data_IF_020933480669
#
_entry.id   IF_020933480669
#
_cell.length_a   1.000
_cell.length_b   1.000
_cell.length_c   1.000
_cell.angle_alpha   90.00
_cell.angle_beta   90.00
_cell.angle_gamma   90.00
#
_symmetry.space_group_name_H-M   'P 1'
#
loop_
_entity.id
_entity.type
_entity.pdbx_description
1 polymer ?
#
# COMPACT_ATOMS: atom_id res chain seq x y z
N UNK A 1 -16.29 -36.39 4.76
CA UNK A 1 -16.73 -34.82 5.06
C UNK A 1 -15.46 -34.21 4.47
N UNK A 2 -15.63 -33.65 3.28
CA UNK A 2 -14.22 -32.22 2.97
C UNK A 2 -14.22 -31.31 4.04
N UNK A 3 -12.96 -31.15 5.00
CA UNK A 3 -12.41 -30.43 5.75
C UNK A 3 -12.80 -29.30 5.03
N UNK A 4 -13.87 -28.30 5.89
CA UNK A 4 -14.10 -26.93 5.82
C UNK A 4 -12.94 -26.06 5.91
N UNK A 5 -12.69 -25.10 4.37
CA UNK A 5 -11.62 -24.22 4.60
C UNK A 5 -11.58 -22.80 5.60
N UNK A 6 -10.35 -23.10 6.04
CA UNK A 6 -9.93 -22.42 7.40
C UNK A 6 -9.91 -20.84 6.96
N UNK A 7 -9.45 -20.86 5.79
CA UNK A 7 -9.94 -19.43 5.33
C UNK A 7 -10.69 -19.25 4.39
N UNK A 8 -11.28 -17.85 4.68
CA UNK A 8 -12.29 -17.08 3.66
C UNK A 8 -12.28 -15.78 3.25
N UNK A 9 -11.71 -15.77 2.13
CA UNK A 9 -11.18 -14.49 1.67
C UNK A 9 -12.43 -13.70 0.98
N UNK A 10 -12.94 -12.88 1.95
CA UNK A 10 -14.30 -11.63 1.49
C UNK A 10 -13.64 -10.63 0.75
N UNK A 11 -14.33 -10.89 -0.54
CA UNK A 11 -13.99 -9.52 -1.54
C UNK A 11 -13.73 -10.62 -2.83
N UNK A 12 -13.87 -9.29 -4.16
CA UNK A 12 -13.25 -9.52 -5.06
C UNK A 12 -12.89 -8.62 -5.81
N UNK A 13 -12.18 -7.45 -5.18
CA UNK A 13 -11.27 -6.38 -5.70
C UNK A 13 -10.05 -7.07 -5.85
N UNK A 14 -8.98 -5.67 -6.49
CA UNK A 14 -7.79 -6.36 -6.92
C UNK A 14 -6.88 -6.71 -5.51
N UNK A 15 -7.29 -6.29 -4.76
CA UNK A 15 -6.34 -6.72 -3.56
C UNK A 15 -6.80 -8.72 -3.10
N UNK A 16 -8.09 -9.06 -3.49
CA UNK A 16 -8.42 -9.87 -3.29
C UNK A 16 -8.52 -11.03 -4.17
N UNK A 17 -8.26 -10.51 -5.37
CA UNK A 17 -7.60 -11.26 -6.28
C UNK A 17 -6.36 -11.69 -6.12
N UNK A 18 -5.52 -10.95 -5.86
CA UNK A 18 -3.97 -11.15 -5.51
C UNK A 18 -3.93 -12.45 -4.42
N UNK A 19 -4.42 -11.59 -3.47
CA UNK A 19 -4.31 -12.81 -1.99
C UNK A 19 -5.11 -13.94 -2.77
N UNK A 20 -6.04 -14.38 -3.27
CA UNK A 20 -6.62 -15.18 -3.35
C UNK A 20 -5.03 -16.31 -4.54
N UNK A 21 -4.84 -15.71 -5.94
CA UNK A 21 -3.77 -16.29 -6.37
C UNK A 21 -2.07 -16.52 -5.26
N UNK A 22 -2.30 -15.71 -4.42
CA UNK A 22 -0.69 -16.06 -2.95
C UNK A 22 -1.53 -17.46 -2.67
N UNK A 23 -2.58 -17.46 -2.31
CA UNK A 23 -2.93 -18.15 -1.48
C UNK A 23 -3.14 -19.86 -2.21
N UNK A 24 -3.54 -19.59 -3.38
CA UNK A 24 -3.35 -20.84 -4.35
C UNK A 24 -1.92 -21.42 -4.58
N UNK A 25 -0.69 -20.07 -4.47
CA UNK A 25 0.72 -20.61 -4.94
C UNK A 25 1.47 -21.12 -3.78
N UNK A 26 0.43 -20.82 -2.38
CA UNK A 26 1.21 -21.81 -1.24
C UNK A 26 0.24 -22.86 -0.66
N UNK A 27 -0.84 -23.21 -1.79
CA UNK A 27 -1.78 -24.54 -1.56
C UNK A 27 -2.00 -24.67 -0.17
N UNK A 28 -2.71 -22.83 0.29
CA UNK A 28 -3.23 -22.96 1.35
C UNK A 28 -4.68 -23.48 0.70
N UNK A 29 -5.85 -23.93 1.58
CA UNK A 29 -6.96 -24.41 1.55
C UNK A 29 -8.00 -22.60 1.44
N UNK A 30 -8.45 -22.05 0.87
CA UNK A 30 -9.52 -21.26 1.01
C UNK A 30 -10.97 -21.33 0.18
N UNK A 31 -12.12 -20.97 1.17
CA UNK A 31 -13.27 -20.16 -0.11
C UNK A 31 -12.88 -19.03 0.00
N UNK A 32 -13.32 -18.34 -1.16
CA UNK A 32 -14.02 -17.12 -1.53
C UNK A 32 -15.73 -16.39 -1.40
N UNK A 33 -15.59 -15.62 -1.01
CA UNK A 33 -17.08 -14.87 -1.02
C UNK A 33 -17.26 -13.52 -1.44
N UNK A 34 -17.93 -13.20 -1.75
CA UNK A 34 -18.39 -11.93 -2.39
C UNK A 34 -19.69 -12.06 -2.91
N UNK A 35 -20.93 -10.99 -2.10
CA UNK A 35 -22.18 -10.40 -2.75
C UNK A 35 -22.35 -10.80 -4.27
N UNK A 36 -21.37 -9.99 -4.72
CA UNK A 36 -21.74 -11.15 -6.44
C UNK A 36 -21.52 -12.45 -6.93
N UNK A 37 -20.66 -13.26 -5.94
CA UNK A 37 -20.84 -14.71 -5.96
C UNK A 37 -21.40 -15.30 -5.43
N UNK A 38 -22.30 -14.58 -4.56
CA UNK A 38 -23.52 -15.13 -3.45
C UNK A 38 -24.38 -15.42 -4.48
N UNK A 39 -25.10 -13.86 -4.99
CA UNK A 39 -26.31 -13.59 -5.89
C UNK A 39 -26.16 -14.55 -6.95
N UNK A 40 -24.96 -14.77 -7.87
CA UNK A 40 -24.55 -15.59 -8.81
C UNK A 40 -25.00 -16.74 -8.54
N UNK A 41 -24.72 -17.36 -7.18
CA UNK A 41 -24.54 -18.98 -6.97
C UNK A 41 -23.86 -19.34 -6.93
N UNK A 42 -22.55 -19.03 -7.17
CA UNK A 42 -21.33 -19.30 -7.73
C UNK A 42 -20.18 -19.56 -5.95
N UNK A 43 -20.92 -19.18 -4.94
CA UNK A 43 -20.56 -19.62 -3.73
C UNK A 43 -21.44 -19.92 -2.93
N UNK A 44 -21.01 -21.11 -1.77
CA UNK A 44 -22.09 -20.83 -0.75
C UNK A 44 -22.31 -19.69 0.27
N UNK A 45 -23.73 -19.24 0.99
CA UNK A 45 -23.72 -18.81 1.98
C UNK A 45 -22.63 -18.58 2.79
N UNK A 46 -22.65 -16.95 3.16
CA UNK A 46 -21.54 -16.88 4.03
C UNK A 46 -21.22 -17.25 5.51
N UNK A 47 -22.44 -17.81 5.62
CA UNK A 47 -22.69 -18.59 7.16
C UNK A 47 -22.30 -19.97 7.04
N UNK A 48 -22.53 -20.53 5.92
CA UNK A 48 -22.00 -22.14 5.87
C UNK A 48 -20.20 -21.53 5.34
N UNK A 49 -20.01 -20.59 5.59
CA UNK A 49 -18.42 -20.88 5.10
C UNK A 49 -17.89 -20.37 6.24
N UNK A 50 -18.37 -19.76 7.27
CA UNK A 50 -17.61 -19.54 8.52
C UNK A 50 -17.98 -20.53 9.76
N UNK A 51 -16.63 -21.21 10.21
CA UNK A 51 -16.78 -21.94 12.03
C UNK A 51 -15.77 -21.36 12.48
N UNK A 52 -15.49 -21.54 14.08
CA UNK A 52 -15.22 -21.10 15.39
C UNK A 52 -13.46 -20.65 15.26
N UNK A 53 -12.53 -21.51 14.09
CA UNK A 53 -11.73 -21.18 13.70
C UNK A 53 -11.32 -20.94 12.50
N UNK A 54 -12.40 -20.71 11.57
CA UNK A 54 -11.68 -19.67 9.93
C UNK A 54 -11.08 -18.42 10.80
N UNK A 55 -10.36 -17.99 9.52
CA UNK A 55 -9.69 -16.49 9.09
C UNK A 55 -10.34 -15.87 8.57
N UNK A 56 -11.02 -15.07 8.77
CA UNK A 56 -12.11 -14.54 8.04
C UNK A 56 -11.36 -13.36 7.28
N UNK A 57 -10.80 -12.81 5.63
CA UNK A 57 -10.06 -12.21 5.30
C UNK A 57 -10.30 -10.89 4.67
N UNK A 58 -11.00 -9.72 5.03
CA UNK A 58 -12.09 -8.79 4.82
C UNK A 58 -11.07 -8.11 3.47
N UNK A 59 -10.73 -8.50 2.70
CA UNK A 59 -10.37 -7.22 1.77
C UNK A 59 -11.56 -6.66 0.59
N UNK A 60 -12.04 -5.79 1.41
CA UNK A 60 -13.25 -4.57 0.82
C UNK A 60 -12.70 -3.17 1.14
N UNK A 61 -13.75 -2.60 0.68
CA UNK A 61 -12.98 -0.91 0.97
C UNK A 61 -13.28 -0.85 2.55
N UNK A 62 -12.21 0.03 2.90
CA UNK A 62 -11.98 0.29 4.35
C UNK A 62 -13.13 1.08 4.73
N UNK A 63 -14.00 1.76 4.27
CA UNK A 63 -15.42 2.04 4.57
C UNK A 63 -16.55 1.05 4.66
N UNK A 64 -16.66 -0.25 4.01
CA UNK A 64 -17.30 -0.92 3.99
C UNK A 64 -16.83 -2.29 5.46
N UNK A 65 -15.69 -2.30 5.74
CA UNK A 65 -14.79 -3.13 6.49
C UNK A 65 -15.88 -3.36 8.28
N UNK A 66 -16.37 -2.75 9.09
CA UNK A 66 -16.88 -2.62 10.05
C UNK A 66 -18.46 -2.40 9.98
N UNK A 67 -19.01 -1.65 9.06
CA UNK A 67 -20.68 -1.76 8.07
C UNK A 67 -20.76 -3.63 8.29
N UNK A 68 -19.80 -4.15 7.33
CA UNK A 68 -19.92 -5.63 6.62
C UNK A 68 -20.08 -6.35 8.34
N UNK A 69 -19.08 -6.28 9.12
CA UNK A 69 -18.67 -7.42 10.11
C UNK A 69 -20.27 -6.77 11.21
N UNK A 70 -20.79 -6.28 11.16
CA UNK A 70 -22.05 -6.01 12.44
C UNK A 70 -23.10 -6.45 11.72
N UNK A 71 -23.52 -6.33 9.90
CA UNK A 71 -24.22 -6.54 9.29
C UNK A 71 -24.43 -8.51 9.08
N UNK A 72 -23.18 -9.08 9.53
CA UNK A 72 -22.51 -10.53 9.60
C UNK A 72 -22.36 -11.06 10.62
N UNK A 73 -23.44 -11.25 11.70
CA UNK A 73 -23.54 -11.76 12.85
C UNK A 73 -22.60 -13.16 13.21
N UNK A 74 -22.12 -14.19 11.67
CA UNK A 74 -21.51 -15.10 11.94
C UNK A 74 -20.11 -14.89 11.97
N UNK A 75 -19.72 -13.69 11.46
CA UNK A 75 -18.24 -13.33 11.28
C UNK A 75 -17.97 -13.25 13.52
N UNK A 76 -18.67 -13.53 13.82
CA UNK A 76 -18.06 -13.35 15.62
C UNK A 76 -17.31 -14.38 15.63
N UNK A 77 -17.51 -16.03 15.18
CA UNK A 77 -17.08 -17.06 15.49
C UNK A 77 -15.45 -16.98 15.10
N UNK A 78 -15.59 -16.20 14.18
CA UNK A 78 -13.86 -15.90 13.14
C UNK A 78 -13.08 -14.97 13.56
N UNK A 79 -11.80 -15.41 13.16
CA UNK A 79 -11.08 -14.57 13.68
C UNK A 79 -11.04 -13.48 12.49
N UNK A 80 -11.33 -12.19 12.55
CA UNK A 80 -11.13 -11.00 11.60
C UNK A 80 -9.60 -10.30 11.08
N UNK A 81 -9.75 -10.43 10.16
CA UNK A 81 -8.37 -9.66 9.40
C UNK A 81 -8.68 -8.52 8.29
N UNK A 82 -8.69 -7.43 8.73
CA UNK A 82 -8.29 -6.54 7.35
C UNK A 82 -7.39 -6.15 6.80
N UNK A 83 -7.10 -5.34 5.48
CA UNK A 83 -6.01 -4.81 4.96
C UNK A 83 -5.87 -3.64 4.55
N UNK A 84 -7.15 -2.45 5.44
CA UNK A 84 -6.44 -1.51 5.57
C UNK A 84 -5.67 -1.08 6.16
N UNK A 85 -4.89 0.49 5.46
CA UNK A 85 -3.53 0.76 5.91
C UNK A 85 -3.59 1.66 6.50
N UNK A 86 -5.41 2.47 6.97
CA UNK A 86 -5.88 3.94 8.15
C UNK A 86 -6.45 2.88 9.22
N UNK A 87 -7.18 2.43 8.78
CA UNK A 87 -8.10 1.55 9.31
C UNK A 87 -8.01 1.34 10.94
N UNK A 88 -7.80 1.86 11.89
CA UNK A 88 -7.61 1.28 13.57
C UNK A 88 -9.30 0.71 13.74
N UNK A 89 -9.86 -0.68 13.89
CA UNK A 89 -10.97 -1.27 14.28
C UNK A 89 -10.66 -2.26 15.84
N UNK A 90 -11.80 -2.20 16.39
CA UNK A 90 -11.79 -3.41 17.57
C UNK A 90 -12.44 -4.40 17.14
N UNK A 91 -13.32 -4.42 15.62
CA UNK A 91 -13.67 -5.31 15.46
C UNK A 91 -13.17 -6.29 14.54
N UNK A 92 -11.86 -5.94 13.77
CA UNK A 92 -11.15 -7.13 13.31
C UNK A 92 -9.63 -6.17 13.30
N UNK A 93 -8.46 -6.93 13.23
CA UNK A 93 -7.14 -7.26 12.90
C UNK A 93 -7.01 -6.26 11.89
N UNK A 94 -6.28 -5.10 12.00
CA UNK A 94 -5.73 -4.66 10.72
C UNK A 94 -4.28 -5.24 10.30
N UNK A 95 -3.83 -6.18 8.78
CA UNK A 95 -2.85 -6.25 8.35
C UNK A 95 -2.95 -5.88 6.91
N UNK A 96 -1.95 -4.66 7.09
CA UNK A 96 -2.07 -3.73 5.72
C UNK A 96 -0.56 -4.68 4.30
N UNK A 97 -1.23 -5.43 3.70
CA UNK A 97 0.47 -5.12 3.25
C UNK A 97 1.14 -3.97 2.23
N UNK A 98 2.32 -3.81 2.90
CA UNK A 98 3.16 -2.43 2.39
C UNK A 98 3.45 -2.44 1.01
N UNK A 99 2.62 -2.92 -0.22
CA UNK A 99 2.39 -2.92 -1.80
C UNK A 99 1.68 -2.34 -2.50
N UNK A 100 2.43 -1.98 -3.62
CA UNK A 100 1.48 -1.40 -4.53
C UNK A 100 0.76 -2.74 -5.58
N UNK A 101 -0.50 -3.01 -5.73
CA UNK A 101 -0.88 -4.44 -6.43
C UNK A 101 -1.05 -4.02 -7.50
N UNK A 102 -1.14 -4.07 -8.66
CA UNK A 102 -1.10 -3.82 -10.22
C UNK A 102 -2.52 -4.73 -10.60
N UNK A 103 -2.29 -4.44 -11.94
CA UNK A 103 -3.07 -5.23 -12.74
C UNK A 103 -2.97 -6.93 -13.03
N UNK A 104 -1.82 -7.13 -13.08
CA UNK A 104 -0.62 -8.19 -13.47
C UNK A 104 -1.06 -9.09 -11.77
N UNK A 105 -0.52 -10.67 -11.79
CA UNK A 105 -0.50 -11.11 -10.55
C UNK A 105 1.23 -11.44 -10.73
N UNK A 106 1.85 -11.60 -9.65
CA UNK A 106 3.30 -11.44 -9.42
C UNK A 106 3.59 -13.06 -9.16
N UNK A 107 5.05 -13.65 -9.25
CA UNK A 107 5.45 -15.28 -8.58
C UNK A 107 5.01 -15.24 -7.53
N UNK A 108 5.67 -15.99 -6.69
CA UNK A 108 5.23 -16.73 -5.20
C UNK A 108 6.32 -15.50 -4.24
N UNK A 109 7.82 -15.95 -4.48
CA UNK A 109 8.73 -15.46 -4.47
C UNK A 109 8.69 -13.58 -4.32
N UNK A 110 7.96 -12.86 -4.64
CA UNK A 110 7.57 -11.97 -4.57
C UNK A 110 6.83 -11.31 -3.80
N UNK A 111 5.39 -12.04 -3.43
CA UNK A 111 4.31 -12.33 -2.86
C UNK A 111 4.85 -12.70 -1.25
N UNK A 112 5.84 -13.28 -1.08
CA UNK A 112 6.27 -13.71 0.46
C UNK A 112 7.20 -13.03 0.82
N UNK A 113 8.06 -12.04 -0.05
CA UNK A 113 8.49 -10.55 0.48
C UNK A 113 7.42 -9.53 0.48
N UNK A 114 6.60 -9.50 -0.06
CA UNK A 114 5.57 -8.61 0.80
C UNK A 114 5.64 -8.23 1.87
N UNK A 115 5.79 -7.02 2.78
CA UNK A 115 5.60 -7.17 4.34
C UNK A 115 4.84 -6.67 4.97
N UNK A 116 3.92 -6.90 5.71
CA UNK A 116 2.89 -6.72 6.30
C UNK A 116 2.68 -5.92 7.83
N UNK A 117 1.77 -4.53 7.34
CA UNK A 117 2.32 -4.15 9.11
C UNK A 117 0.69 -4.36 9.57
N UNK A 118 0.70 -4.78 11.29
CA UNK A 118 0.19 -5.49 12.26
C UNK A 118 0.11 -4.07 13.20
N UNK A 119 -1.20 -4.18 13.85
CA UNK A 119 -1.75 -3.62 15.00
C UNK A 119 -0.67 -4.46 16.23
N UNK A 120 -0.39 -3.59 17.03
CA UNK A 120 0.15 -3.78 18.11
C UNK A 120 0.10 -4.17 18.91
N UNK A 121 0.45 -5.16 19.59
CA UNK A 121 -0.26 -6.24 20.69
C UNK A 121 -1.07 -7.58 19.67
N UNK A 122 -1.51 -7.42 18.61
CA UNK A 122 -1.90 -8.43 18.22
C UNK A 122 -1.37 -9.48 18.05
N UNK A 123 -1.57 -10.87 17.33
CA UNK A 123 -1.54 -12.09 17.25
C UNK A 123 0.11 -11.92 16.05
N UNK A 124 0.91 -12.72 15.74
CA UNK A 124 1.67 -12.62 14.65
C UNK A 124 1.37 -12.98 13.51
N UNK A 125 1.29 -11.80 11.94
CA UNK A 125 1.16 -13.18 11.22
C UNK A 125 0.48 -14.09 10.24
N UNK A 126 1.71 -15.12 10.72
CA UNK A 126 1.49 -16.66 11.15
C UNK A 126 0.57 -17.25 11.99
N UNK A 127 0.21 -16.54 13.01
CA UNK A 127 -0.93 -16.92 13.79
C UNK A 127 -2.45 -16.03 13.40
N UNK A 128 -2.48 -15.01 12.54
CA UNK A 128 -3.54 -14.86 11.69
C UNK A 128 -4.08 -15.16 10.87
N UNK A 129 -3.03 -15.14 10.08
CA UNK A 129 -3.18 -16.27 8.58
C UNK A 129 -2.23 -17.25 8.53
N UNK A 130 -2.35 -18.68 8.81
CA UNK A 130 -1.41 -19.56 8.97
C UNK A 130 -1.01 -20.11 7.78
N UNK A 131 0.28 -20.25 7.39
CA UNK A 131 0.36 -20.58 6.21
C UNK A 131 1.46 -19.42 5.28
N UNK A 132 1.12 -18.25 5.86
CA UNK A 132 1.72 -16.95 5.21
C UNK A 132 2.72 -16.50 5.96
N UNK A 133 4.13 -17.01 4.93
CA UNK A 133 5.76 -16.88 5.30
C UNK A 133 5.95 -15.03 5.29
N UNK A 134 5.54 -14.35 4.74
CA UNK A 134 5.68 -12.66 5.03
C UNK A 134 6.37 -12.28 6.27
N UNK A 135 7.04 -11.78 6.08
CA UNK A 135 7.45 -10.66 7.40
C UNK A 135 6.45 -9.98 8.08
N UNK A 136 6.49 -9.65 8.89
CA UNK A 136 5.41 -8.50 9.59
C UNK A 136 6.35 -7.54 10.39
N UNK A 137 5.56 -6.19 10.52
CA UNK A 137 6.16 -5.57 11.67
C UNK A 137 4.55 -4.85 12.41
N UNK A 138 5.05 -4.27 13.34
CA UNK A 138 3.97 -3.94 14.20
C UNK A 138 4.05 -2.11 14.36
N UNK A 139 2.53 -1.35 14.43
CA UNK A 139 2.54 -0.36 14.68
C UNK A 139 1.74 0.05 15.99
N UNK A 140 1.64 1.28 16.51
CA UNK A 140 0.19 1.22 17.45
C UNK A 140 -1.03 1.67 16.22
N UNK A 141 -2.15 1.34 17.10
CA UNK A 141 -3.47 1.63 16.08
C UNK A 141 -3.66 3.80 15.44
N UNK A 142 -3.20 4.13 16.47
CA UNK A 142 -3.16 5.60 16.47
C UNK A 142 -2.13 6.01 15.17
N UNK A 143 -1.22 5.26 15.10
CA UNK A 143 -0.08 5.85 13.70
C UNK A 143 -0.50 5.01 12.48
N UNK A 144 -1.55 4.77 12.48
CA UNK A 144 -2.58 4.21 11.18
C UNK A 144 -2.46 5.05 10.32
N UNK A 145 -3.20 6.26 10.58
CA UNK A 145 -3.78 7.08 9.99
C UNK A 145 -2.32 7.74 9.04
N UNK A 146 -1.38 8.19 9.92
CA UNK A 146 0.20 8.91 9.65
C UNK A 146 1.01 7.54 8.71
N UNK A 147 1.22 6.27 8.83
CA UNK A 147 1.77 5.47 8.42
C UNK A 147 1.08 5.45 6.86
N UNK A 148 -0.44 5.43 6.64
CA UNK A 148 -0.86 5.45 5.18
C UNK A 148 -0.77 6.97 4.65
N UNK A 149 -0.55 7.97 5.26
CA UNK A 149 -0.70 9.24 4.73
C UNK A 149 0.95 8.96 3.79
N UNK A 150 1.69 8.29 4.87
CA UNK A 150 3.54 8.22 4.65
C UNK A 150 3.48 7.17 2.98
N UNK A 151 2.89 6.43 2.87
CA UNK A 151 2.16 5.12 2.18
C UNK A 151 2.09 6.04 1.19
N UNK A 152 0.77 6.47 0.61
CA UNK A 152 0.55 7.51 -0.57
C UNK A 152 1.39 8.27 -0.72
N UNK A 153 1.88 9.04 0.04
CA UNK A 153 3.18 10.22 -0.54
C UNK A 153 4.08 9.51 -1.02
N UNK A 154 4.82 8.33 -1.01
CA UNK A 154 5.97 7.54 -1.50
C UNK A 154 5.24 6.59 -2.47
N UNK A 155 3.90 6.28 -2.27
CA UNK A 155 3.22 5.51 -3.59
C UNK A 155 2.97 5.70 -4.57
N UNK A 156 1.39 6.49 -3.52
CA UNK A 156 0.59 6.77 -5.11
C UNK A 156 1.34 8.35 -5.65
N UNK A 157 1.69 9.52 -5.25
CA UNK A 157 2.19 10.69 -5.24
C UNK A 157 3.60 10.61 -6.36
N UNK A 158 4.12 9.62 -5.80
CA UNK A 158 5.50 9.75 -6.42
C UNK A 158 4.91 8.71 -8.10
N UNK A 159 3.75 7.54 -7.91
CA UNK A 159 3.26 7.38 -9.63
C UNK A 159 2.55 8.72 -10.22
N UNK A 160 2.00 9.49 -9.43
CA UNK A 160 1.41 10.76 -10.32
C UNK A 160 2.68 11.65 -11.05
N UNK A 161 3.59 11.77 -10.15
CA UNK A 161 5.00 12.58 -10.48
C UNK A 161 5.66 12.36 -11.81
N UNK A 162 5.62 11.03 -12.13
CA UNK A 162 5.76 9.70 -12.97
C UNK A 162 4.73 9.97 -14.43
N UNK A 163 3.43 9.61 -14.06
CA UNK A 163 2.21 9.71 -14.98
C UNK A 163 2.55 11.03 -15.89
N UNK A 164 3.10 12.29 -14.51
CA UNK A 164 2.67 13.69 -15.16
C UNK A 164 3.97 13.73 -16.07
N UNK A 165 5.19 13.31 -16.34
CA UNK A 165 6.64 13.14 -16.94
C UNK A 165 5.90 12.79 -17.99
N UNK A 166 5.83 11.36 -18.06
CA UNK A 166 5.42 10.06 -19.31
C UNK A 166 3.95 11.10 -20.15
N UNK A 167 3.41 11.62 -19.74
CA UNK A 167 2.74 12.88 -20.47
C UNK A 167 2.96 13.66 -21.55
N UNK A 168 3.95 14.52 -20.60
CA UNK A 168 4.58 15.93 -21.34
C UNK A 168 5.36 15.18 -22.36
N UNK A 169 6.28 14.31 -22.12
CA UNK A 169 7.35 13.79 -23.00
C UNK A 169 6.42 13.28 -24.30
N UNK A 170 5.34 12.48 -24.09
CA UNK A 170 4.80 12.15 -25.15
C UNK A 170 4.04 12.92 -25.84
N UNK A 171 3.03 14.08 -25.24
CA UNK A 171 2.47 15.13 -26.21
C UNK A 171 3.65 16.44 -26.56
N UNK A 172 4.21 17.33 -25.60
CA UNK A 172 4.30 18.31 -25.86
C UNK A 172 5.92 18.03 -25.98
N UNK A 173 6.80 16.86 -25.47
CA UNK A 173 7.95 17.33 -25.93
C UNK A 173 9.02 16.14 -27.24
N UNK A 174 7.73 15.02 -27.51
CA UNK A 174 8.27 14.66 -28.73
C UNK A 174 9.24 13.80 -28.14
N UNK A 175 8.89 12.88 -26.74
CA UNK A 175 10.15 11.56 -26.69
C UNK A 175 9.21 10.91 -26.11
N UNK A 176 9.45 10.03 -26.37
CA UNK A 176 8.48 8.10 -26.52
C UNK A 176 8.96 8.08 -24.58
N UNK A 177 7.95 8.12 -23.83
CA UNK A 177 7.98 8.11 -22.36
C UNK A 177 8.75 6.28 -22.18
N UNK A 178 9.11 5.72 -22.69
CA UNK A 178 10.03 4.30 -22.92
C UNK A 178 11.41 4.83 -22.63
N UNK A 179 12.04 6.36 -23.34
CA UNK A 179 13.07 6.86 -23.40
C UNK A 179 13.57 6.95 -21.75
N UNK A 180 12.50 7.57 -20.60
CA UNK A 180 12.53 7.91 -19.57
C UNK A 180 12.43 6.74 -18.69
N UNK A 181 12.60 5.25 -18.76
CA UNK A 181 12.99 4.26 -17.89
C UNK A 181 14.08 4.42 -17.39
N UNK A 182 14.98 4.24 -18.13
CA UNK A 182 16.63 4.17 -17.36
C UNK A 182 16.75 5.11 -16.51
N UNK A 183 15.99 6.55 -16.72
CA UNK A 183 15.71 7.79 -15.48
C UNK A 183 15.14 7.07 -14.26
N UNK A 184 14.07 6.83 -14.53
CA UNK A 184 13.10 5.62 -13.33
C UNK A 184 13.87 4.73 -12.33
N UNK A 185 14.59 4.51 -13.10
CA UNK A 185 15.37 3.08 -12.74
C UNK A 185 16.42 3.11 -11.84
N UNK A 186 17.00 4.67 -12.60
CA UNK A 186 18.51 4.72 -12.11
C UNK A 186 18.22 5.67 -10.48
N UNK A 187 16.80 6.17 -10.41
CA UNK A 187 16.45 7.15 -9.17
C UNK A 187 16.15 5.71 -7.88
N UNK A 188 15.16 4.42 -8.61
CA UNK A 188 14.51 3.75 -7.93
C UNK A 188 15.87 2.82 -7.03
N UNK A 189 17.19 2.56 -8.07
CA UNK A 189 18.40 2.12 -7.50
C UNK A 189 19.33 3.14 -6.13
N UNK A 190 18.71 4.34 -6.83
CA UNK A 190 19.67 5.23 -5.56
C UNK A 190 18.77 5.05 -4.55
N UNK A 191 17.68 4.84 -4.42
CA UNK A 191 16.78 5.05 -2.84
C UNK A 191 16.52 3.18 -2.40
N UNK A 192 17.47 2.34 -3.44
CA UNK A 192 17.27 1.44 -2.71
C UNK A 192 18.84 0.64 -2.18
N UNK A 193 19.82 1.66 -2.92
CA UNK A 193 21.26 1.52 -2.08
C UNK A 193 21.42 2.18 -0.51
N UNK A 194 22.31 1.91 -0.39
CA UNK A 194 22.96 3.07 0.84
C UNK A 194 23.13 4.56 1.12
N UNK A 195 21.72 5.29 0.54
CA UNK A 195 21.63 6.64 0.85
C UNK A 195 22.27 7.16 -0.27
N UNK A 196 21.87 6.97 -1.71
CA UNK A 196 22.41 7.89 -2.89
C UNK A 196 21.22 9.31 -2.81
N UNK A 197 22.49 10.49 -2.48
CA UNK A 197 21.93 11.63 -1.50
C UNK A 197 20.71 12.25 -3.24
N UNK A 198 19.86 13.09 -2.49
CA UNK A 198 19.25 13.57 -3.45
C UNK A 198 20.24 14.73 -4.58
N UNK A 199 19.90 14.56 -5.87
CA UNK A 199 20.74 15.24 -6.89
C UNK A 199 19.65 16.51 -7.11
N UNK A 200 20.24 17.36 -7.52
CA UNK A 200 19.47 18.68 -8.15
C UNK A 200 19.31 19.84 -7.52
N UNK A 201 18.85 20.43 -7.76
CA UNK A 201 18.93 21.93 -7.52
C UNK A 201 18.42 22.30 -5.94
N UNK A 202 17.71 21.90 -5.81
CA UNK A 202 17.42 22.15 -3.84
C UNK A 202 18.63 21.21 -3.31
N UNK A 203 19.35 20.75 -3.38
CA UNK A 203 20.54 19.49 -2.55
C UNK A 203 21.68 20.33 -2.76
N UNK A 204 21.63 21.70 -4.08
CA UNK A 204 22.77 22.04 -4.35
C UNK A 204 22.84 23.45 -3.81
N UNK A 205 21.81 23.88 -3.55
CA UNK A 205 21.34 25.73 -3.12
C UNK A 205 20.75 26.20 -4.20
N UNK A 206 20.80 25.73 -5.80
CA UNK A 206 20.27 26.67 -6.34
C UNK A 206 19.14 26.88 -7.08
N UNK A 207 18.82 28.40 -6.13
CA UNK A 207 18.06 28.99 -6.05
C UNK A 207 16.76 29.75 -7.37
N UNK A 208 18.37 29.53 -8.28
CA UNK A 208 18.09 30.15 -10.04
C UNK A 208 17.63 29.46 -10.30
N UNK A 209 17.92 28.16 -10.72
CA UNK A 209 17.14 26.92 -11.11
C UNK A 209 16.00 26.96 -10.64
N UNK A 210 15.39 26.75 -8.99
CA UNK A 210 13.97 26.57 -8.54
C UNK A 210 13.71 27.55 -8.76
N UNK A 211 13.66 28.87 -9.20
CA UNK A 211 12.63 29.64 -9.72
C UNK A 211 12.36 29.78 -11.39
N UNK A 212 13.49 29.51 -11.90
CA UNK A 212 13.16 29.08 -13.34
C UNK A 212 12.53 28.05 -13.58
N UNK A 213 12.54 26.78 -12.68
CA UNK A 213 11.35 25.66 -12.83
C UNK A 213 10.23 26.00 -12.32
N UNK A 214 9.91 26.99 -11.53
CA UNK A 214 8.98 27.11 -11.00
C UNK A 214 7.73 28.37 -11.97
N UNK A 215 8.43 29.28 -12.43
CA UNK A 215 8.32 30.22 -13.81
C UNK A 215 8.05 29.10 -14.91
N UNK A 216 8.39 28.38 -15.67
CA UNK A 216 7.89 27.12 -16.52
C UNK A 216 7.32 26.67 -15.98
N UNK A 217 6.50 25.91 -15.05
CA UNK A 217 5.57 25.77 -14.46
C UNK A 217 4.05 26.55 -14.43
N UNK A 218 4.28 27.86 -14.22
CA UNK A 218 3.02 28.64 -14.47
C UNK A 218 2.07 28.53 -14.97
N UNK A 219 0.91 28.60 -14.83
CA UNK A 219 -0.76 27.93 -14.80
C UNK A 219 -0.73 26.60 -14.86
N UNK A 220 0.50 25.46 -14.33
CA UNK A 220 0.11 24.08 -14.59
C UNK A 220 -0.48 23.88 -13.29
N UNK A 221 -1.09 22.32 -13.21
CA UNK A 221 -1.60 22.72 -11.33
C UNK A 221 -0.06 21.92 -10.79
N UNK A 222 0.86 21.47 -11.26
CA UNK A 222 1.95 20.94 -10.71
C UNK A 222 3.13 22.12 -10.14
N UNK A 223 2.82 23.61 -10.51
CA UNK A 223 3.55 24.27 -10.38
C UNK A 223 3.53 24.65 -8.76
N UNK A 224 2.08 24.10 -8.18
CA UNK A 224 1.66 24.15 -6.68
C UNK A 224 2.54 22.73 -5.92
N UNK A 225 2.39 21.81 -6.28
CA UNK A 225 3.43 20.64 -6.21
C UNK A 225 4.95 20.76 -6.18
N UNK A 226 5.08 21.53 -7.11
CA UNK A 226 6.69 21.98 -6.79
C UNK A 226 6.96 22.90 -6.27
N UNK A 227 6.38 24.05 -5.13
CA UNK A 227 6.31 24.43 -4.61
C UNK A 227 6.15 24.58 -3.15
N UNK A 228 5.20 23.22 -2.97
CA UNK A 228 5.14 22.46 -1.46
C UNK A 228 6.40 21.60 -1.39
N UNK A 229 7.07 21.16 -2.36
CA UNK A 229 8.36 20.24 -2.44
C UNK A 229 9.07 21.01 -1.53
N UNK A 230 9.51 22.62 -2.42
CA UNK A 230 10.06 23.37 -2.11
C UNK A 230 10.42 23.64 -0.59
N UNK A 231 9.30 23.91 -0.42
CA UNK A 231 8.84 24.33 1.16
C UNK A 231 9.16 23.08 2.19
N UNK A 232 8.44 22.04 1.89
CA UNK A 232 8.89 20.89 2.49
C UNK A 232 10.43 20.69 2.87
N UNK A 233 11.27 21.05 1.86
CA UNK A 233 12.65 20.34 1.73
C UNK A 233 13.38 21.39 2.80
N UNK A 234 13.14 23.37 2.62
CA UNK A 234 13.70 23.97 3.53
C UNK A 234 13.20 24.07 4.95
N UNK A 235 12.16 23.70 4.98
CA UNK A 235 11.41 23.59 6.27
C UNK A 235 12.22 22.55 7.43
N UNK A 236 12.00 21.22 6.65
CA UNK A 236 13.46 20.18 7.02
C UNK A 236 14.56 20.46 7.17
N UNK A 237 15.00 21.48 6.30
CA UNK A 237 16.73 21.58 6.88
C UNK A 237 16.98 22.70 8.55
N UNK A 238 15.89 23.42 8.24
CA UNK A 238 15.57 24.19 8.98
C UNK A 238 15.55 23.00 10.66
N UNK A 239 14.73 22.60 10.65
CA UNK A 239 14.33 21.86 11.62
C UNK A 239 15.58 20.85 12.03
N UNK A 240 15.74 20.17 10.97
CA UNK A 240 17.09 19.45 11.72
C UNK A 240 18.49 20.47 12.12
N UNK A 241 18.83 21.56 11.47
CA UNK A 241 19.91 22.42 12.18
C UNK A 241 19.13 23.21 13.64
N UNK A 242 17.92 23.55 13.87
CA UNK A 242 17.74 23.64 15.29
C UNK A 242 17.54 22.53 16.33
N UNK A 243 16.95 21.91 15.94
CA UNK A 243 16.31 20.55 16.99
C UNK A 243 17.25 19.58 16.92
N UNK A 244 18.40 18.96 16.20
CA UNK A 244 19.54 18.05 16.40
C UNK A 244 18.65 17.08 16.16
N UNK A 245 17.44 16.93 15.46
CA UNK A 245 16.15 16.01 14.91
C UNK A 245 17.14 15.33 13.84
N UNK A 246 16.24 14.17 13.62
CA UNK A 246 16.57 12.77 12.61
C UNK A 246 16.52 14.02 11.08
N UNK A 247 17.90 13.90 10.73
CA UNK A 247 17.53 14.71 9.20
C UNK A 247 17.12 12.98 7.91
N UNK A 248 16.48 12.70 7.54
CA UNK A 248 15.78 12.44 7.03
C UNK A 248 16.33 12.49 5.24
N UNK A 249 16.90 13.87 5.14
CA UNK A 249 17.69 14.16 3.96
C UNK A 249 18.85 13.89 3.91
N UNK A 250 19.63 13.57 4.99
CA UNK A 250 21.31 13.29 4.96
C UNK A 250 20.87 11.21 4.62
N UNK A 251 22.38 11.45 3.92
CA UNK A 251 22.66 10.02 3.01
C UNK A 251 22.59 8.77 4.29
#
# INVERSE_FOLDING_TARGET
MAEQPNIVLIGDGRLARHLRRYLQQLNLDHAIWSRRLEAAKCCPALEVLVQSDTRALLAISDKAVEPFIRSHPELRKAVRVHFSGRLASSLAIGAHPMFSFAGTFYDRELYERIPFVIDQGSPSLASLIPGLPNPCFFIEPEQRERYHALCVLAGNFTTLLWRKLFFELDTELGMPRQQALPYLVSIMRGLAGTGAPLSGPLSRGDQTTVRRNLAALKGDPFEQVYGAFVCAYEQQGRLAAVAGGKDWLAP
#
